data_IF_408992674964
#
_entry.id   IF_408992674964
#
_cell.length_a   1.000
_cell.length_b   1.000
_cell.length_c   1.000
_cell.angle_alpha   90.00
_cell.angle_beta   90.00
_cell.angle_gamma   90.00
#
_symmetry.space_group_name_H-M   'P 1'
#
loop_
_entity.id
_entity.type
_entity.pdbx_description
1 polymer ?
#
# COMPACT_ATOMS: atom_id res chain seq x y z
N UNK A 1 -3.70 -14.61 8.90
CA UNK A 1 -3.48 -13.44 7.93
C UNK A 1 -5.30 -13.80 7.76
N UNK A 2 -6.04 -13.36 8.22
CA UNK A 2 -7.23 -13.05 8.07
C UNK A 2 -7.50 -11.88 7.34
N UNK A 3 -7.86 -11.43 5.81
CA UNK A 3 -8.96 -12.67 5.25
C UNK A 3 -9.77 -11.30 4.97
N UNK A 4 -9.32 -10.83 3.20
CA UNK A 4 -10.08 -9.95 2.01
C UNK A 4 -9.71 -8.55 2.92
N UNK A 5 -9.70 -8.05 1.90
CA UNK A 5 -9.31 -6.47 1.89
C UNK A 5 -10.52 -5.48 1.89
N UNK A 6 -11.15 -6.07 2.08
CA UNK A 6 -12.67 -5.73 2.02
C UNK A 6 -13.14 -5.29 3.72
N UNK A 7 -13.38 -6.53 4.07
CA UNK A 7 -13.94 -6.31 5.65
C UNK A 7 -13.46 -5.47 6.42
N UNK A 8 -12.16 -5.14 7.14
CA UNK A 8 -11.69 -3.99 8.01
C UNK A 8 -11.91 -3.04 7.20
N UNK A 9 -12.07 -2.16 5.68
CA UNK A 9 -12.55 -1.08 5.47
C UNK A 9 -13.22 -0.23 6.19
N UNK A 10 -14.84 -1.33 6.31
CA UNK A 10 -16.01 -0.17 6.53
C UNK A 10 -16.30 0.20 8.16
N UNK A 11 -15.31 0.08 9.02
CA UNK A 11 -15.31 -0.30 10.66
C UNK A 11 -14.31 0.79 10.71
N UNK A 12 -14.49 2.08 11.44
CA UNK A 12 -13.53 2.56 12.35
C UNK A 12 -13.12 2.47 13.33
N UNK A 13 -12.30 2.01 13.39
CA UNK A 13 -11.48 1.56 15.14
C UNK A 13 -11.07 2.58 15.66
N UNK A 14 -11.29 3.92 15.69
CA UNK A 14 -10.57 5.16 16.45
C UNK A 14 -9.46 5.04 16.42
N UNK A 15 -8.58 4.69 15.13
CA UNK A 15 -7.29 4.41 14.18
C UNK A 15 -6.72 6.25 14.33
N UNK A 16 -5.66 6.50 14.51
CA UNK A 16 -5.39 8.26 13.86
C UNK A 16 -4.90 8.06 12.47
N UNK A 17 -4.43 6.94 12.01
CA UNK A 17 -4.01 6.20 10.94
C UNK A 17 -4.35 5.02 10.25
N UNK A 18 -4.81 5.15 9.22
CA UNK A 18 -4.80 3.80 8.46
C UNK A 18 -3.82 4.16 6.91
N UNK A 19 -2.98 2.43 7.11
CA UNK A 19 -2.25 2.34 6.14
C UNK A 19 -2.59 0.77 5.51
N UNK A 20 -2.68 1.33 4.07
CA UNK A 20 -2.59 0.24 3.37
C UNK A 20 -1.26 -0.38 2.88
N UNK A 21 -1.64 -2.00 3.11
CA UNK A 21 0.04 -2.63 2.86
C UNK A 21 -0.76 -3.52 1.96
N UNK A 22 -0.04 -4.11 0.69
CA UNK A 22 -0.13 -4.33 -0.63
C UNK A 22 1.14 -5.14 -0.82
N UNK A 23 1.04 -6.61 -1.62
CA UNK A 23 2.39 -7.24 -1.93
C UNK A 23 2.72 -6.60 -3.59
N UNK A 24 3.60 -6.72 -4.07
CA UNK A 24 3.74 -6.84 -5.86
C UNK A 24 3.31 -8.09 -5.92
N UNK A 25 3.56 -9.51 -5.34
CA UNK A 25 2.93 -10.51 -5.60
C UNK A 25 1.49 -10.67 -5.78
N UNK A 26 0.80 -9.78 -5.38
CA UNK A 26 -0.70 -9.87 -5.42
C UNK A 26 -1.39 -8.98 -6.34
N UNK A 27 -0.29 -8.71 -7.39
CA UNK A 27 -0.69 -7.82 -8.62
C UNK A 27 -1.09 -6.38 -8.66
N UNK A 28 -0.51 -5.83 -9.63
CA UNK A 28 -0.50 -4.28 -9.46
C UNK A 28 -2.53 -3.79 -9.60
N UNK A 29 -3.46 -4.78 -9.98
CA UNK A 29 -4.72 -4.13 -10.19
C UNK A 29 -5.51 -4.25 -9.08
N UNK A 30 -4.48 -4.39 -7.41
CA UNK A 30 -5.11 -3.74 -5.91
C UNK A 30 -5.94 -2.59 -5.67
N UNK A 31 -5.64 -1.25 -6.50
CA UNK A 31 -6.20 0.01 -6.64
C UNK A 31 -7.62 -0.38 -7.11
N UNK A 32 -7.80 -0.45 -8.35
CA UNK A 32 -9.02 -1.17 -8.89
C UNK A 32 -10.34 -2.04 -7.85
N UNK A 33 -8.82 -2.94 -7.89
CA UNK A 33 -10.03 -4.31 -7.01
C UNK A 33 -10.64 -4.06 -5.71
N UNK A 34 -10.22 -2.94 -4.66
CA UNK A 34 -10.20 -2.50 -3.27
C UNK A 34 -10.55 -1.29 -3.27
N UNK A 35 -11.60 -0.32 -4.37
CA UNK A 35 -11.13 1.01 -4.49
C UNK A 35 -11.34 1.77 -3.29
N UNK A 36 -12.24 1.21 -2.02
CA UNK A 36 -12.39 1.50 -0.57
C UNK A 36 -11.08 1.85 0.39
N UNK A 37 -10.36 0.64 0.02
CA UNK A 37 -9.49 0.62 0.63
C UNK A 37 -8.68 1.94 0.63
N UNK A 38 -7.82 1.91 -0.57
CA UNK A 38 -7.04 3.43 -1.25
C UNK A 38 -7.67 4.47 -1.11
N UNK A 39 -9.23 4.64 -0.93
CA UNK A 39 -9.55 6.09 -0.59
C UNK A 39 -9.31 6.63 0.72
N UNK A 40 -9.56 4.98 1.50
CA UNK A 40 -9.42 5.66 3.05
C UNK A 40 -8.18 5.82 3.64
N UNK A 41 -7.25 4.86 2.97
CA UNK A 41 -5.47 5.10 3.61
C UNK A 41 -5.01 6.52 3.55
N UNK A 42 -4.25 6.56 4.24
CA UNK A 42 -3.27 7.76 4.26
C UNK A 42 -2.32 7.46 3.74
N UNK A 43 -1.67 6.08 3.75
CA UNK A 43 -0.48 5.94 3.37
C UNK A 43 -0.90 4.36 2.58
N UNK A 44 -0.05 4.07 1.34
CA UNK A 44 0.36 2.70 1.18
C UNK A 44 1.47 2.21 0.88
N UNK A 45 2.00 1.03 1.42
CA UNK A 45 3.11 0.18 1.32
C UNK A 45 2.85 -0.81 0.49
N UNK A 46 3.83 -0.58 -0.74
CA UNK A 46 3.80 -1.59 -1.64
C UNK A 46 5.21 -2.48 -1.47
N UNK A 47 5.17 -3.52 -0.20
CA UNK A 47 5.76 -4.49 -0.26
C UNK A 47 6.31 -5.39 -0.87
N UNK A 48 7.19 -6.26 -1.26
CA UNK A 48 7.68 -7.24 -1.82
C UNK A 48 8.93 -6.80 -3.09
N UNK A 49 8.75 -5.75 -3.30
CA UNK A 49 9.36 -4.93 -4.35
C UNK A 49 10.58 -5.84 -5.08
N UNK A 50 11.47 -6.50 -4.19
CA UNK A 50 12.36 -7.69 -4.31
C UNK A 50 11.76 -8.52 -5.47
N UNK A 51 10.16 -8.69 -5.54
CA UNK A 51 10.06 -9.46 -6.88
C UNK A 51 9.52 -9.02 -8.03
N UNK A 52 9.50 -7.68 -7.82
CA UNK A 52 9.00 -7.04 -8.92
C UNK A 52 9.79 -7.27 -10.52
N UNK A 53 11.25 -7.86 -10.65
CA UNK A 53 12.09 -8.48 -11.70
C UNK A 53 11.45 -10.10 -12.22
N UNK A 54 10.82 -10.06 -11.43
CA UNK A 54 10.21 -11.79 -11.70
C UNK A 54 8.79 -11.60 -12.05
N UNK A 55 8.09 -10.71 -12.03
CA UNK A 55 6.28 -10.31 -11.91
C UNK A 55 6.30 -9.33 -13.18
N UNK A 56 4.98 -9.80 -13.64
CA UNK A 56 4.38 -8.97 -14.62
C UNK A 56 3.66 -7.99 -13.37
N UNK A 57 4.70 -7.06 -13.20
CA UNK A 57 3.75 -5.91 -12.11
C UNK A 57 4.07 -4.56 -12.60
N UNK A 58 2.81 -4.11 -13.38
CA UNK A 58 3.00 -2.14 -13.76
C UNK A 58 2.70 -1.51 -12.59
N UNK A 59 4.08 -1.00 -12.57
CA UNK A 59 4.05 0.01 -11.13
C UNK A 59 3.40 1.28 -11.40
N UNK A 60 3.10 1.47 -12.88
CA UNK A 60 3.13 3.42 -13.47
C UNK A 60 1.63 3.25 -13.11
N UNK A 61 1.18 1.63 -13.88
CA UNK A 61 -0.49 1.40 -13.61
C UNK A 61 -0.91 1.68 -12.30
N UNK A 62 -0.21 0.41 -11.17
CA UNK A 62 -0.27 1.12 -10.09
C UNK A 62 -0.56 2.37 -9.15
N UNK A 63 1.04 2.92 -9.39
CA UNK A 63 0.99 4.60 -8.70
C UNK A 63 -0.38 5.44 -9.67
N UNK A 64 -0.87 4.89 -11.18
CA UNK A 64 -1.97 6.34 -11.57
C UNK A 64 -2.92 5.63 -10.64
N UNK A 65 -3.37 4.22 -10.80
CA UNK A 65 -4.92 3.24 -10.18
C UNK A 65 -5.06 3.98 -8.57
N UNK A 66 -3.82 4.23 -7.87
CA UNK A 66 -3.51 4.83 -6.56
C UNK A 66 -4.61 5.98 -6.41
N UNK A 67 -3.63 7.34 -7.20
CA UNK A 67 -3.63 8.53 -7.34
C UNK A 67 -5.17 8.87 -7.79
N UNK A 68 -5.81 8.15 -8.86
CA UNK A 68 -7.08 8.12 -8.90
C UNK A 68 -7.98 8.20 -7.85
N UNK A 69 -7.27 7.21 -7.12
CA UNK A 69 -8.83 7.14 -6.08
C UNK A 69 -8.09 8.12 -4.66
N UNK A 70 -7.01 8.32 -4.42
CA UNK A 70 -6.07 9.32 -3.87
C UNK A 70 -5.67 10.10 -4.47
N UNK A 71 -5.70 11.12 -4.70
CA UNK A 71 -4.12 11.90 -5.23
C UNK A 71 -3.08 12.42 -4.60
N UNK A 72 -3.30 12.57 -3.56
CA UNK A 72 -2.28 12.62 -2.39
C UNK A 72 -1.48 11.33 -1.82
N UNK A 73 -1.71 10.30 -2.21
CA UNK A 73 -1.37 9.30 -1.29
C UNK A 73 0.07 8.91 -1.59
N UNK A 74 0.59 8.44 -0.34
CA UNK A 74 1.84 8.82 -0.21
C UNK A 74 1.92 6.61 -0.61
N UNK A 75 3.20 6.52 -1.89
CA UNK A 75 3.27 5.32 -2.23
C UNK A 75 4.66 4.73 -1.61
N UNK A 76 4.94 3.94 -0.52
CA UNK A 76 6.39 3.27 0.23
C UNK A 76 6.68 2.51 -0.49
N UNK A 77 7.57 2.31 -1.23
CA UNK A 77 8.28 1.00 -2.34
C UNK A 77 9.72 0.21 -0.60
N UNK A 78 8.77 -0.55 -0.26
CA UNK A 78 9.55 -1.68 0.60
C UNK A 78 9.66 -3.04 -0.05
N UNK A 79 11.15 -3.26 0.74
CA UNK A 79 11.21 -5.13 0.87
C UNK A 79 11.49 -5.61 2.32
N UNK A 80 10.73 -5.96 2.56
CA UNK A 80 10.75 -6.65 4.17
C UNK A 80 12.34 -7.47 3.90
N UNK A 81 12.44 -8.44 2.90
CA UNK A 81 13.33 -8.96 2.76
C UNK A 81 14.52 -8.68 2.83
N UNK A 82 15.11 -7.67 1.74
CA UNK A 82 16.00 -6.56 1.96
C UNK A 82 16.51 -5.60 2.61
N UNK A 83 15.32 -5.21 3.51
CA UNK A 83 15.42 -4.06 3.95
C UNK A 83 14.76 -2.59 3.61
N UNK A 84 15.34 -2.56 2.04
CA UNK A 84 14.73 -1.43 1.11
C UNK A 84 13.61 -1.10 1.38
N UNK A 85 13.81 0.17 1.45
CA UNK A 85 12.20 1.35 1.49
C UNK A 85 12.06 1.14 3.78
N UNK A 86 12.28 -0.01 4.16
CA UNK A 86 11.71 0.23 5.74
C UNK A 86 11.68 1.51 6.29
N UNK A 87 13.61 2.37 6.06
CA UNK A 87 14.11 3.51 6.74
C UNK A 87 13.15 4.37 6.67
N UNK A 88 12.34 4.39 5.29
CA UNK A 88 11.73 6.02 4.70
C UNK A 88 10.27 5.48 5.03
N UNK A 89 9.99 4.08 5.32
CA UNK A 89 8.44 3.75 6.10
C UNK A 89 8.54 4.10 7.41
N UNK A 90 9.62 4.05 8.41
CA UNK A 90 9.53 4.05 9.61
C UNK A 90 9.88 5.25 10.20
N UNK A 91 10.72 6.32 9.09
CA UNK A 91 10.86 7.96 9.27
C UNK A 91 9.04 8.53 9.11
N UNK A 92 8.12 7.93 7.62
CA UNK A 92 7.18 7.95 7.54
C UNK A 92 5.93 8.43 8.97
N UNK A 93 6.17 7.35 9.20
CA UNK A 93 5.20 6.68 10.95
C UNK A 93 6.07 7.59 11.71
N UNK A 94 7.13 8.16 12.36
CA UNK A 94 7.68 8.33 13.12
C UNK A 94 7.35 10.23 13.16
N UNK A 95 7.12 10.33 12.40
CA UNK A 95 7.11 12.11 11.62
C UNK A 95 5.10 12.47 12.01
N UNK A 96 4.72 11.56 12.64
CA UNK A 96 3.21 11.18 12.69
C UNK A 96 2.99 11.04 14.03
N UNK A 97 3.86 10.60 14.86
CA UNK A 97 3.73 10.33 16.09
C UNK A 97 3.57 11.24 17.15
#
# INVERSE_FOLDING_TARGET
NVGNLVCPVVFDLGETYRVAVVSAAEGHDKPAKYPALFRTAQVTVLNKIDLMPYLDFDEEQFTSDVHRLNPQMPILRVSCRTGEGVSEWTEWLLQRL
#
